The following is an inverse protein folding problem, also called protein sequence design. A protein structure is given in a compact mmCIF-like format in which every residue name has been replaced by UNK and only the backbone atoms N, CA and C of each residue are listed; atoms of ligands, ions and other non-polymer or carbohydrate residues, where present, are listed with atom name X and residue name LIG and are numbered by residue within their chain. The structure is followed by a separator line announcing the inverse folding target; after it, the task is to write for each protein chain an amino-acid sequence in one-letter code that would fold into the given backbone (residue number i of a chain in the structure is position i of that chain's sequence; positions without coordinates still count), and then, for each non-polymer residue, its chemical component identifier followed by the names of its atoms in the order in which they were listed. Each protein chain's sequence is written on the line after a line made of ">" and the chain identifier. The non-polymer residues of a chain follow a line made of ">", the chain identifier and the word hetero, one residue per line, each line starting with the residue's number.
data_IF_083078984965
#
_entry.id   IF_083078984965
#
_cell.length_a   1.000
_cell.length_b   1.000
_cell.length_c   1.000
_cell.angle_alpha   90.00
_cell.angle_beta   90.00
_cell.angle_gamma   90.00
#
_symmetry.space_group_name_H-M   'P 1'
#
loop_
_entity.id
_entity.type
_entity.pdbx_description
1 polymer ?
#
# COMPACT_ATOMS: atom_id res chain seq x y z
N UNK A 1 -15.91 18.32 -11.97
CA UNK A 1 -15.86 19.55 -11.11
C UNK A 1 -15.90 20.93 -11.17
N UNK A 2 -16.65 21.55 -9.99
CA UNK A 2 -16.89 22.80 -9.48
C UNK A 2 -15.94 23.33 -10.52
N UNK A 3 -16.34 24.30 -10.84
CA UNK A 3 -15.51 25.09 -11.98
C UNK A 3 -14.86 26.17 -10.26
N UNK A 4 -13.18 26.02 -10.93
CA UNK A 4 -12.28 26.86 -10.07
C UNK A 4 -12.08 26.15 -8.71
N UNK A 5 -12.30 24.73 -8.61
CA UNK A 5 -11.98 24.22 -6.70
C UNK A 5 -10.56 23.14 -7.58
N UNK A 6 -9.56 23.11 -6.94
CA UNK A 6 -8.61 21.98 -7.47
C UNK A 6 -8.85 21.03 -6.48
N UNK A 7 -9.05 19.50 -6.87
CA UNK A 7 -9.02 18.76 -6.35
C UNK A 7 -7.36 18.06 -5.74
N UNK A 8 -7.78 17.61 -4.39
CA UNK A 8 -6.46 17.12 -3.79
C UNK A 8 -6.56 15.47 -3.18
N UNK A 9 -5.32 14.95 -3.49
CA UNK A 9 -5.88 13.51 -2.88
C UNK A 9 -4.10 13.50 -2.31
N UNK A 10 -4.41 13.21 -1.01
CA UNK A 10 -2.79 12.31 0.03
C UNK A 10 -2.33 11.45 -0.50
N UNK A 11 -0.79 11.66 -0.40
CA UNK A 11 -0.06 10.86 -0.82
C UNK A 11 0.96 10.66 0.48
N UNK A 12 0.95 9.43 1.11
CA UNK A 12 2.29 9.12 1.92
C UNK A 12 3.47 9.30 1.49
N UNK A 13 4.48 9.98 1.50
CA UNK A 13 5.80 10.18 1.24
C UNK A 13 7.16 10.01 2.72
N UNK A 14 8.19 9.29 1.91
CA UNK A 14 7.84 8.29 0.88
C UNK A 14 6.83 7.70 0.51
N UNK A 15 6.54 7.29 -0.59
CA UNK A 15 6.08 6.36 -1.80
C UNK A 15 5.89 5.83 -2.73
N UNK A 16 5.01 5.07 -3.11
CA UNK A 16 4.93 4.37 -4.54
C UNK A 16 4.77 5.50 -5.77
N UNK A 17 5.76 5.55 -6.37
CA UNK A 17 5.82 6.79 -7.80
C UNK A 17 4.53 6.95 -8.66
N UNK A 18 4.18 5.80 -8.66
CA UNK A 18 3.25 5.42 -9.89
C UNK A 18 1.64 5.95 -8.81
N UNK A 19 1.63 5.85 -7.80
CA UNK A 19 0.42 6.51 -7.03
C UNK A 19 -0.04 8.33 -7.14
N UNK A 20 1.17 8.83 -7.20
CA UNK A 20 1.61 10.36 -7.59
C UNK A 20 1.11 10.80 -8.73
N UNK A 21 1.69 9.70 -10.13
CA UNK A 21 1.30 10.17 -11.34
C UNK A 21 0.01 9.70 -11.44
N UNK A 22 -0.57 8.67 -11.25
CA UNK A 22 -1.86 8.23 -11.32
C UNK A 22 -3.10 9.91 -11.19
N UNK A 23 -2.56 9.86 -9.82
CA UNK A 23 -3.64 10.97 -9.46
C UNK A 23 -3.19 12.36 -10.01
N UNK A 24 -2.30 12.55 -10.33
CA UNK A 24 -1.54 13.89 -11.54
C UNK A 24 -2.43 13.76 -12.99
N UNK A 25 -2.57 12.85 -12.96
CA UNK A 25 -2.90 12.35 -14.70
C UNK A 25 -4.60 12.75 -14.68
N UNK A 26 -5.09 12.55 -13.70
CA UNK A 26 -6.58 12.54 -13.60
C UNK A 26 -6.73 13.88 -12.87
N UNK A 27 -5.63 14.77 -12.72
CA UNK A 27 -5.89 16.46 -12.41
C UNK A 27 -6.27 16.30 -11.10
N UNK A 28 -5.55 16.26 -10.04
CA UNK A 28 -6.02 16.16 -8.67
C UNK A 28 -4.34 17.23 -8.56
N UNK A 29 -4.39 17.69 -7.66
CA UNK A 29 -3.55 18.04 -6.49
C UNK A 29 -3.00 17.03 -5.69
N UNK A 30 -1.66 16.72 -6.08
CA UNK A 30 -0.80 15.50 -5.03
C UNK A 30 -0.68 16.16 -3.42
N UNK A 31 -0.92 15.54 -2.49
CA UNK A 31 -0.93 16.11 -1.13
C UNK A 31 0.03 15.40 -0.38
N UNK A 32 1.35 15.97 -0.51
CA UNK A 32 2.66 14.80 0.59
C UNK A 32 2.14 15.14 1.77
N UNK A 33 1.87 13.38 2.30
CA UNK A 33 1.86 13.07 3.91
C UNK A 33 3.20 12.85 4.52
N UNK A 34 3.65 12.91 5.61
CA UNK A 34 5.00 12.54 5.94
C UNK A 34 4.57 11.12 6.53
N UNK A 35 5.76 10.04 6.39
CA UNK A 35 5.51 8.43 7.41
C UNK A 35 6.64 9.01 8.13
N UNK A 36 5.94 8.10 9.02
CA UNK A 36 6.27 7.57 9.99
C UNK A 36 6.89 6.29 10.46
N UNK A 37 7.35 5.84 11.58
CA UNK A 37 8.06 4.47 11.53
C UNK A 37 6.46 3.79 11.25
N UNK A 38 5.41 3.65 11.92
CA UNK A 38 4.21 3.36 12.25
C UNK A 38 2.95 3.50 11.18
N UNK A 39 3.19 3.74 9.56
CA UNK A 39 2.95 4.45 8.62
C UNK A 39 2.50 6.26 8.41
N UNK A 40 1.87 6.65 7.77
CA UNK A 40 1.72 7.97 7.56
C UNK A 40 1.05 8.67 8.66
N UNK A 41 1.89 9.82 8.70
CA UNK A 41 1.32 10.66 10.05
C UNK A 41 -0.10 10.90 10.31
N UNK A 42 -0.95 10.28 11.28
CA UNK A 42 -2.22 10.25 11.25
C UNK A 42 -2.80 11.50 11.52
N UNK A 43 -1.88 12.56 12.43
CA UNK A 43 -2.82 13.82 12.91
C UNK A 43 -2.73 15.00 11.61
N UNK A 44 -1.81 14.67 10.43
CA UNK A 44 -1.71 15.59 9.32
C UNK A 44 -3.16 14.85 8.43
N UNK A 45 -3.12 13.50 8.32
CA UNK A 45 -3.93 13.34 7.53
C UNK A 45 -5.59 13.68 7.71
N UNK A 46 -5.56 13.42 9.28
CA UNK A 46 -6.92 13.60 10.00
C UNK A 46 -7.17 15.60 9.93
N UNK A 47 -6.33 16.26 10.02
CA UNK A 47 -6.27 17.85 10.08
C UNK A 47 -6.68 18.24 8.77
N UNK A 48 -6.21 17.18 6.96
CA UNK A 48 -6.31 17.70 6.33
C UNK A 48 -7.79 16.98 5.50
N UNK A 49 -8.45 15.80 5.79
CA UNK A 49 -9.40 14.91 5.64
C UNK A 49 -10.50 15.50 6.22
N UNK A 50 -10.72 16.39 7.47
CA UNK A 50 -11.61 16.44 8.34
C UNK A 50 -11.80 18.25 8.08
N UNK A 51 -10.77 19.02 7.25
CA UNK A 51 -11.02 20.22 7.30
C UNK A 51 -11.00 20.43 5.50
N UNK A 52 -10.93 20.10 4.72
CA UNK A 52 -10.64 20.25 3.90
C UNK A 52 -11.79 19.12 2.94
N UNK A 53 -12.95 19.59 2.16
CA UNK A 53 -14.05 19.17 1.73
C UNK A 53 -13.04 19.01 -0.33
N UNK A 54 -12.01 19.44 0.01
CA UNK A 54 -10.97 19.49 -1.71
C UNK A 54 -10.57 17.89 -1.93
N UNK A 55 -10.10 16.97 -0.33
CA UNK A 55 -9.38 16.06 -0.31
C UNK A 55 -10.07 14.92 -0.61
N UNK A 56 -9.95 14.20 -1.00
CA UNK A 56 -10.87 13.37 -2.67
C UNK A 56 -10.37 11.57 -1.75
N UNK A 57 -9.08 11.80 -1.32
CA UNK A 57 -8.12 10.38 -0.92
C UNK A 57 -6.97 9.92 -0.82
N UNK A 58 -6.71 8.84 -0.38
CA UNK A 58 -5.31 9.01 0.04
C UNK A 58 -4.51 7.50 -0.39
N UNK A 59 -3.99 7.49 -0.80
CA UNK A 59 -3.43 6.55 -1.17
C UNK A 59 -2.45 5.58 0.16
N UNK A 60 -2.76 4.30 0.39
CA UNK A 60 -2.02 3.40 1.23
C UNK A 60 -1.46 2.50 1.05
N UNK A 61 -0.20 2.23 1.25
CA UNK A 61 0.53 0.61 1.09
C UNK A 61 0.67 0.21 2.41
N UNK A 62 -0.10 -0.49 3.25
CA UNK A 62 -0.16 -0.65 4.35
C UNK A 62 0.45 -1.86 4.96
N UNK A 63 1.02 -2.81 4.28
CA UNK A 63 2.23 -3.86 4.29
C UNK A 63 3.40 -4.07 3.80
N UNK A 64 4.60 -4.11 4.06
CA UNK A 64 5.86 -3.90 3.78
C UNK A 64 5.76 -2.74 2.47
N UNK A 65 5.27 -1.49 3.21
CA UNK A 65 4.69 -0.41 1.86
C UNK A 65 6.38 -0.31 1.00
N UNK A 66 6.12 0.10 0.05
CA UNK A 66 7.69 0.33 -0.55
C UNK A 66 7.22 2.18 -1.33
N UNK A 67 8.43 2.91 -0.56
CA UNK A 67 9.94 2.09 -0.21
C UNK A 67 9.80 1.74 1.18
N UNK A 68 9.68 2.22 1.75
CA UNK A 68 9.53 2.11 3.12
C UNK A 68 10.60 0.81 3.88
N UNK A 69 9.38 -0.34 3.46
CA UNK A 69 9.19 -1.07 4.11
C UNK A 69 8.52 -1.96 5.48
N UNK A 70 7.80 -0.68 5.94
CA UNK A 70 6.88 -0.25 7.03
C UNK A 70 5.67 -1.25 7.02
N UNK A 71 5.19 -1.54 7.93
CA UNK A 71 3.60 -2.07 7.82
C UNK A 71 3.07 -1.55 8.99
N UNK A 72 2.13 -0.95 8.66
CA UNK A 72 1.11 -0.09 9.29
C UNK A 72 0.51 -0.16 11.01
N UNK A 73 0.90 0.09 11.82
CA UNK A 73 0.39 0.06 13.14
C UNK A 73 -0.64 -0.35 13.16
N UNK A 74 -1.48 -1.18 14.33
CA UNK A 74 -3.22 -1.24 14.71
C UNK A 74 -3.72 0.20 14.98
N UNK A 75 -2.30 1.22 15.92
CA UNK A 75 -3.33 2.07 15.68
C UNK A 75 -3.14 3.26 14.67
N UNK A 76 -2.73 3.27 13.53
CA UNK A 76 -2.59 3.66 12.57
C UNK A 76 -4.16 3.26 11.92
N UNK A 77 -4.30 1.94 11.52
CA UNK A 77 -5.46 1.22 10.91
C UNK A 77 -6.46 1.77 11.79
N UNK A 78 -6.85 1.71 13.29
CA UNK A 78 -8.14 2.32 13.57
C UNK A 78 -8.15 3.92 13.55
N UNK A 79 -7.02 4.57 13.40
CA UNK A 79 -7.19 6.01 12.97
C UNK A 79 -7.71 6.33 11.60
N UNK A 80 -7.47 5.96 10.94
CA UNK A 80 -8.00 5.81 9.26
C UNK A 80 -9.66 5.15 9.73
N UNK A 81 -10.00 4.05 10.37
CA UNK A 81 -11.65 3.74 10.43
C UNK A 81 -12.05 4.77 11.51
N UNK A 82 -11.55 5.65 12.04
CA UNK A 82 -12.20 6.55 12.39
C UNK A 82 -12.25 8.08 12.15
N UNK A 83 -11.88 8.14 10.72
CA UNK A 83 -11.67 9.48 10.09
C UNK A 83 -13.02 9.83 9.92
N UNK A 84 -13.31 11.47 10.21
CA UNK A 84 -14.84 11.91 9.40
C UNK A 84 -14.37 13.10 8.10
N UNK A 85 -14.24 12.48 7.43
CA UNK A 85 -13.83 13.11 5.97
C UNK A 85 -15.27 14.25 5.73
N UNK A 86 -14.69 15.60 5.97
CA UNK A 86 -15.16 17.07 5.15
C UNK A 86 -15.86 16.52 3.84
N UNK A 87 -15.32 15.65 3.23
CA UNK A 87 -15.69 15.03 1.41
C UNK A 87 -16.54 14.14 1.65
N UNK A 88 -17.84 13.99 1.36
CA UNK A 88 -18.94 12.92 1.16
C UNK A 88 -18.42 12.22 0.40
N UNK A 89 -17.35 12.37 -0.47
CA UNK A 89 -16.84 11.06 -1.33
C UNK A 89 -15.47 10.81 -1.60
N UNK A 90 -14.93 11.22 -0.24
CA UNK A 90 -13.71 10.76 0.38
C UNK A 90 -13.62 8.97 0.08
N UNK A 91 -12.31 9.02 -0.25
CA UNK A 91 -11.92 7.47 -0.22
C UNK A 91 -10.34 6.96 0.05
N UNK A 92 -10.30 6.38 0.95
CA UNK A 92 -8.93 5.33 1.46
C UNK A 92 -8.59 4.44 0.34
N UNK A 93 -7.75 4.53 -0.48
CA UNK A 93 -7.05 3.47 -1.63
C UNK A 93 -6.19 2.32 -1.05
N UNK A 94 -6.44 1.29 -0.47
CA UNK A 94 -5.88 0.23 0.10
C UNK A 94 -4.92 -0.54 -0.13
N UNK A 95 -4.21 -0.13 -1.17
CA UNK A 95 -3.09 -0.87 -2.14
C UNK A 95 -2.25 -2.06 -1.10
N UNK A 96 -2.98 -3.17 -0.43
CA UNK A 96 -2.40 -4.06 0.02
C UNK A 96 -1.59 -5.16 -0.99
N UNK A 97 -0.37 -4.77 -1.83
CA UNK A 97 0.34 -5.65 -2.99
C UNK A 97 0.71 -6.26 -2.25
N UNK A 98 1.58 -6.07 -1.21
CA UNK A 98 1.83 -7.18 -0.26
C UNK A 98 2.09 -7.63 0.30
N UNK A 99 0.50 -8.46 0.72
CA UNK A 99 -0.16 -8.66 1.99
C UNK A 99 0.23 -10.09 2.39
N UNK A 100 0.89 -10.65 1.76
CA UNK A 100 1.74 -12.35 1.89
C UNK A 100 3.28 -12.57 1.19
N UNK A 101 3.90 -11.44 1.67
CA UNK A 101 5.44 -11.14 1.63
C UNK A 101 6.11 -11.23 2.12
N UNK A 102 5.95 -11.35 3.45
CA UNK A 102 6.73 -11.79 4.80
C UNK A 102 8.20 -12.56 3.91
N UNK A 103 9.35 -12.27 4.60
CA UNK A 103 10.34 -13.33 4.49
C UNK A 103 10.72 -13.66 5.62
N UNK A 104 10.44 -13.59 6.72
CA UNK A 104 10.72 -14.09 8.29
C UNK A 104 9.71 -14.74 8.50
N UNK A 105 9.97 -15.90 9.85
CA UNK A 105 8.64 -16.53 10.01
C UNK A 105 7.33 -16.15 10.65
N UNK A 106 6.73 -16.65 9.91
CA UNK A 106 5.12 -16.20 10.64
C UNK A 106 4.91 -15.88 11.92
N UNK A 107 5.47 -15.99 12.84
CA UNK A 107 5.57 -15.44 14.30
C UNK A 107 6.46 -14.19 14.28
N UNK A 108 7.43 -14.10 13.31
CA UNK A 108 8.31 -12.88 13.64
C UNK A 108 7.09 -11.73 12.71
N UNK A 109 6.73 -12.21 11.64
CA UNK A 109 6.51 -11.08 10.77
C UNK A 109 5.35 -10.19 11.12
N UNK A 110 5.35 -8.79 11.04
CA UNK A 110 4.32 -7.44 11.34
C UNK A 110 3.17 -8.06 11.10
N UNK A 111 2.34 -8.17 12.01
CA UNK A 111 0.52 -8.71 11.43
C UNK A 111 0.25 -7.05 11.00
N UNK A 112 -0.70 -6.74 10.14
CA UNK A 112 -1.75 -6.06 9.85
C UNK A 112 -3.21 -6.12 10.08
N UNK A 113 -3.65 -4.98 10.98
CA UNK A 113 -4.65 -5.62 11.19
C UNK A 113 -5.90 -5.23 10.02
N UNK A 114 -6.64 -6.13 9.75
CA UNK A 114 -7.92 -6.00 8.31
C UNK A 114 -8.68 -4.76 8.94
N UNK A 115 -8.97 -3.69 7.44
CA UNK A 115 -9.42 -2.09 7.75
C UNK A 115 -10.72 -2.86 7.69
N UNK A 116 -11.39 -3.40 7.14
CA UNK A 116 -12.91 -3.41 7.60
C UNK A 116 -13.39 -4.13 8.81
N UNK A 117 -12.28 -4.73 9.54
CA UNK A 117 -13.01 -5.04 10.71
C UNK A 117 -12.80 -3.77 11.79
N UNK A 118 -11.49 -3.08 11.64
CA UNK A 118 -11.38 -1.87 12.34
C UNK A 118 -12.44 -0.91 12.30
N UNK A 119 -13.05 -0.79 10.92
CA UNK A 119 -14.18 -0.21 10.19
C UNK A 119 -15.93 -0.52 10.68
N UNK A 120 -15.59 -1.94 11.30
CA UNK A 120 -16.99 -2.73 11.68
C UNK A 120 -16.97 -2.09 13.35
N UNK A 121 -15.89 -2.06 13.82
CA UNK A 121 -15.36 -1.86 15.17
C UNK A 121 -16.43 -0.66 15.79
N UNK A 122 -16.70 0.66 14.46
CA UNK A 122 -16.27 2.05 14.75
C UNK A 122 -17.73 2.18 14.34
N UNK A 123 -17.91 1.38 13.26
CA UNK A 123 -19.22 1.56 12.33
C UNK A 123 -20.91 1.39 13.46
N UNK A 124 -20.88 1.53 14.20
CA UNK A 124 -22.42 1.77 15.32
C UNK A 124 -23.34 2.63 14.22
N UNK A 125 -23.51 3.15 13.15
CA UNK A 125 -24.53 3.78 12.61
C UNK A 125 -24.17 3.66 10.58
N UNK A 126 -23.04 3.49 10.46
CA UNK A 126 -22.53 2.62 9.56
C UNK A 126 -21.90 3.72 8.03
N UNK A 127 -21.60 4.80 8.63
CA UNK A 127 -21.21 5.93 7.86
C UNK A 127 -19.84 5.75 7.60
N UNK A 128 -18.98 5.44 8.31
CA UNK A 128 -17.54 4.64 8.31
C UNK A 128 -17.14 3.55 6.76
N UNK A 129 -18.72 2.99 6.74
CA UNK A 129 -18.65 1.76 5.77
C UNK A 129 -17.93 1.94 4.17
N UNK A 130 -17.94 3.01 4.51
CA UNK A 130 -17.82 3.62 2.68
C UNK A 130 -16.68 4.03 2.49
N UNK A 131 -15.65 4.11 3.23
CA UNK A 131 -14.56 4.72 3.67
C UNK A 131 -13.28 3.88 2.28
N UNK A 132 -13.34 2.63 2.37
CA UNK A 132 -12.25 2.14 1.64
C UNK A 132 -13.05 1.01 0.72
N UNK A 133 -11.64 1.49 -0.53
CA UNK A 133 -11.33 0.61 -1.44
C UNK A 133 -10.42 -0.26 -1.78
N UNK A 134 -10.54 -1.28 -1.03
CA UNK A 134 -9.01 -2.14 -0.97
C UNK A 134 -8.75 -3.09 -2.77
N UNK A 135 -7.15 -2.90 -2.57
CA UNK A 135 -6.77 -3.47 -3.83
C UNK A 135 -5.68 -4.99 -3.05
N UNK A 136 -6.26 -5.85 -3.94
CA UNK A 136 -4.72 -7.02 -4.25
C UNK A 136 -4.46 -7.37 -5.54
N UNK A 137 -3.24 -8.17 -5.57
CA UNK A 137 -3.38 -8.98 -6.82
C UNK A 137 -2.22 -10.16 -6.38
N UNK A 138 -2.25 -10.79 -7.73
CA UNK A 138 -0.88 -12.10 -7.96
C UNK A 138 0.27 -11.52 -8.80
N UNK A 139 0.01 -10.15 -8.89
CA UNK A 139 1.49 -9.59 -10.12
C UNK A 139 2.95 -9.60 -9.32
N UNK A 140 2.50 -10.10 -8.02
CA UNK A 140 4.38 -10.25 -7.00
C UNK A 140 4.43 -11.41 -6.57
N UNK A 141 2.96 -12.06 -6.88
CA UNK A 141 2.84 -13.19 -6.18
C UNK A 141 3.53 -14.55 -7.32
N UNK A 142 2.98 -14.14 -8.92
CA UNK A 142 3.00 -15.38 -9.50
C UNK A 142 4.23 -14.21 -10.99
N UNK A 143 3.00 -13.92 -11.96
CA UNK A 143 4.30 -13.50 -13.00
C UNK A 143 3.53 -11.91 -13.06
N UNK A 144 4.14 -10.91 -13.08
CA UNK A 144 3.48 -9.18 -13.78
C UNK A 144 2.63 -9.47 -14.95
N UNK A 145 1.73 -8.63 -15.34
CA UNK A 145 1.20 -8.68 -16.72
C UNK A 145 0.24 -9.64 -17.07
N UNK A 146 0.60 -10.87 -16.28
CA UNK A 146 -0.51 -12.09 -16.13
C UNK A 146 -1.15 -12.26 -14.83
N UNK A 147 -1.00 -11.50 -14.26
CA UNK A 147 -1.70 -11.41 -12.29
C UNK A 147 -3.29 -11.37 -12.71
N UNK A 148 -3.95 -12.09 -11.18
CA UNK A 148 -5.30 -11.69 -10.75
C UNK A 148 -5.11 -10.48 -9.80
N UNK A 149 -6.30 -9.75 -10.34
CA UNK A 149 -6.38 -8.84 -9.34
C UNK A 149 -7.87 -8.46 -8.51
N UNK A 150 -7.95 -7.88 -7.28
CA UNK A 150 -9.42 -8.03 -6.45
C UNK A 150 -9.50 -6.65 -6.31
N UNK A 151 -10.55 -6.14 -5.92
CA UNK A 151 -11.05 -4.96 -5.28
C UNK A 151 -12.16 -6.00 -4.22
N UNK A 152 -12.19 -4.72 -2.72
CA UNK A 152 -12.94 -4.86 -2.40
C UNK A 152 -13.34 -3.64 -1.74
N UNK A 153 -14.96 -3.63 -1.74
CA UNK A 153 -15.42 -1.94 -1.21
C UNK A 153 -16.94 -2.25 -1.04
N UNK A 154 -17.44 -1.44 -0.46
CA UNK A 154 -18.86 -1.53 0.24
C UNK A 154 -19.51 -1.82 -1.36
N UNK A 155 -20.88 -2.35 -0.63
CA UNK A 155 -21.56 -2.54 -2.53
C UNK A 155 -22.00 -1.51 -3.02
N UNK A 156 -22.67 -0.20 -2.77
CA UNK A 156 -22.20 0.85 -3.76
C UNK A 156 -21.18 1.28 -5.01
N UNK A 157 -19.94 1.14 -4.68
CA UNK A 157 -18.68 1.40 -4.80
C UNK A 157 -18.30 0.05 -5.81
N UNK A 158 -18.47 -1.20 -5.29
CA UNK A 158 -18.36 -2.21 -6.49
C UNK A 158 -19.36 -1.98 -7.42
N UNK A 159 -20.40 -1.87 -6.98
CA UNK A 159 -21.78 -1.65 -8.76
C UNK A 159 -21.20 -0.60 -9.11
N UNK A 160 -20.68 0.44 -8.77
CA UNK A 160 -19.96 1.78 -9.85
C UNK A 160 -19.02 1.14 -10.60
N UNK A 161 -18.09 0.80 -10.01
CA UNK A 161 -16.87 0.05 -10.56
C UNK A 161 -17.33 -0.79 -11.56
N UNK A 162 -18.18 -2.05 -11.03
CA UNK A 162 -18.44 -2.97 -12.35
C UNK A 162 -19.18 -2.23 -13.66
N UNK A 163 -19.68 -1.34 -12.93
CA UNK A 163 -20.65 -0.33 -14.45
C UNK A 163 -19.29 -0.05 -15.36
N UNK A 164 -18.14 0.46 -14.61
CA UNK A 164 -17.37 1.23 -15.50
C UNK A 164 -16.28 -0.22 -16.07
N UNK A 165 -16.41 -1.09 -15.49
CA UNK A 165 -15.59 -2.43 -16.35
C UNK A 165 -16.30 -2.77 -17.29
N UNK A 166 -17.47 -2.75 -17.44
CA UNK A 166 -18.53 -3.38 -18.21
C UNK A 166 -18.62 -2.72 -19.41
N UNK A 167 -17.82 -1.43 -19.09
CA UNK A 167 -18.01 -0.87 -20.68
C UNK A 167 -16.35 -1.28 -21.02
N UNK A 168 -15.59 -1.41 -20.60
CA UNK A 168 -14.16 -1.42 -20.78
C UNK A 168 -13.85 -2.83 -21.00
N UNK A 169 -13.99 -3.82 -20.87
CA UNK A 169 -14.17 -4.75 -20.72
C UNK A 169 -15.34 -5.67 -21.01
N UNK A 170 -15.77 -6.87 -21.59
CA UNK A 170 -17.14 -7.78 -21.94
C UNK A 170 -16.65 -8.69 -20.85
N UNK A 171 -15.45 -9.34 -20.08
CA UNK A 171 -15.18 -10.25 -18.78
C UNK A 171 -13.49 -10.27 -18.84
N UNK A 172 -13.67 -10.64 -17.73
CA UNK A 172 -12.46 -10.89 -17.17
C UNK A 172 -11.25 -12.04 -18.18
N UNK A 173 -9.87 -11.85 -17.87
CA UNK A 173 -9.12 -12.79 -18.83
C UNK A 173 -9.33 -14.10 -17.85
N UNK A 174 -9.45 -15.63 -18.56
CA UNK A 174 -9.64 -16.58 -17.76
C UNK A 174 -8.85 -17.63 -17.98
N UNK A 175 -7.73 -17.37 -18.90
CA UNK A 175 -6.46 -18.28 -18.95
C UNK A 175 -6.11 -18.16 -17.73
N UNK A 176 -5.53 -16.75 -17.51
CA UNK A 176 -4.83 -16.27 -16.43
C UNK A 176 -5.34 -16.85 -14.84
N UNK A 177 -6.68 -16.76 -14.95
CA UNK A 177 -7.76 -17.72 -13.69
C UNK A 177 -7.44 -18.79 -13.75
N UNK A 178 -7.78 -19.57 -14.82
CA UNK A 178 -7.30 -20.96 -14.63
C UNK A 178 -5.56 -21.41 -14.88
N UNK A 179 -4.49 -20.57 -15.12
CA UNK A 179 -3.72 -21.05 -14.53
C UNK A 179 -3.05 -20.70 -13.37
N UNK A 180 -3.74 -19.69 -12.49
CA UNK A 180 -3.58 -19.44 -10.96
C UNK A 180 -4.38 -20.40 -10.25
N UNK A 181 -5.64 -21.09 -10.58
CA UNK A 181 -6.18 -22.20 -9.92
C UNK A 181 -5.29 -23.25 -9.88
N UNK A 182 -4.64 -23.75 -11.03
CA UNK A 182 -3.90 -24.70 -11.32
C UNK A 182 -2.56 -24.95 -10.56
N UNK A 183 -1.81 -23.66 -10.46
CA UNK A 183 -0.97 -23.70 -9.99
C UNK A 183 -1.06 -23.46 -8.36
N UNK A 184 -1.44 -22.48 -7.97
CA UNK A 184 -1.90 -22.02 -6.52
C UNK A 184 -2.56 -22.86 -5.86
N UNK A 185 -3.44 -23.72 -6.74
CA UNK A 185 -4.60 -24.54 -6.03
C UNK A 185 -5.43 -23.90 -5.04
N UNK A 186 -5.02 -23.46 -3.41
CA UNK A 186 -6.02 -23.28 -2.67
C UNK A 186 -4.89 -22.39 -1.52
N UNK A 187 -4.86 -22.13 -0.67
CA UNK A 187 -4.19 -21.27 0.44
C UNK A 187 -3.56 -21.78 1.03
N UNK A 188 -2.96 -23.36 1.20
CA UNK A 188 -1.85 -23.88 1.32
C UNK A 188 -0.88 -24.02 0.51
N UNK A 189 -1.03 -23.97 -0.87
CA UNK A 189 -0.52 -24.10 -2.20
C UNK A 189 0.11 -22.47 -2.34
N UNK A 190 -0.55 -21.39 -2.16
CA UNK A 190 -0.36 -19.92 -1.91
C UNK A 190 1.54 -19.78 -0.79
N UNK A 191 0.89 -20.35 0.48
CA UNK A 191 1.45 -20.89 1.64
C UNK A 191 3.14 -20.68 0.76
N UNK A 192 2.75 -21.90 0.23
CA UNK A 192 4.07 -22.80 -0.02
C UNK A 192 4.88 -21.98 -0.72
N UNK A 193 4.07 -21.61 -1.83
CA UNK A 193 4.99 -21.15 -2.90
C UNK A 193 5.43 -19.75 -2.40
N UNK A 194 5.01 -18.93 -1.72
CA UNK A 194 5.37 -17.64 -0.71
C UNK A 194 6.45 -18.23 -0.09
N UNK A 195 6.19 -19.00 0.37
CA UNK A 195 7.90 -19.66 1.16
C UNK A 195 8.82 -19.72 0.80
N UNK A 196 8.97 -20.43 -0.64
CA UNK A 196 9.95 -20.22 -1.49
C UNK A 196 10.43 -19.11 -1.68
N UNK A 197 9.96 -18.03 -2.38
CA UNK A 197 9.99 -16.74 -2.53
C UNK A 197 10.77 -16.13 -1.25
N UNK A 198 10.49 -15.98 -0.12
CA UNK A 198 10.73 -15.76 1.39
C UNK A 198 12.31 -16.65 0.91
N UNK A 199 12.60 -17.63 1.17
CA UNK A 199 13.72 -18.36 0.73
C UNK A 199 14.81 -17.70 0.18
N UNK A 200 14.56 -17.63 -1.15
CA UNK A 200 15.09 -16.75 -2.55
C UNK A 200 15.29 -15.42 -1.82
N UNK A 201 14.43 -14.70 -0.95
CA UNK A 201 14.90 -13.36 -1.09
C UNK A 201 15.41 -13.05 0.44
N UNK A 202 15.19 -13.60 1.46
CA UNK A 202 16.20 -13.21 2.55
C UNK A 202 17.59 -13.33 2.30
N UNK A 203 18.08 -14.37 2.54
CA UNK A 203 19.47 -13.97 2.16
C UNK A 203 20.08 -12.93 1.18
N UNK A 204 19.13 -12.47 0.18
CA UNK A 204 20.06 -10.82 -0.79
C UNK A 204 19.69 -10.05 0.47
N UNK A 205 18.38 -9.34 1.19
CA UNK A 205 18.43 -8.75 2.74
C UNK A 205 19.25 -9.12 3.58
N UNK A 206 19.57 -10.07 3.80
CA UNK A 206 20.47 -10.27 5.30
C UNK A 206 22.18 -9.50 4.58
N UNK A 207 22.49 -9.77 3.55
CA UNK A 207 23.59 -9.69 2.72
C UNK A 207 23.56 -8.20 2.52
N UNK A 208 22.31 -7.23 2.10
CA UNK A 208 22.53 -6.43 1.72
C UNK A 208 22.54 -5.20 3.23
N UNK A 209 22.07 -5.53 4.13
CA UNK A 209 21.91 -4.84 5.59
C UNK A 209 23.04 -5.08 6.06
N UNK A 210 23.85 -6.36 5.96
CA UNK A 210 25.49 -6.94 6.04
C UNK A 210 26.33 -6.14 5.86
N UNK A 211 26.29 -5.77 4.72
CA UNK A 211 27.28 -5.11 3.88
C UNK A 211 27.01 -2.88 4.41
N UNK A 212 25.68 -2.73 4.66
CA UNK A 212 25.50 -1.37 5.06
C UNK A 212 26.22 -1.21 6.30
N UNK A 213 25.79 -2.34 7.23
CA UNK A 213 26.33 -2.33 8.58
C UNK A 213 27.81 -2.09 8.70
N UNK A 214 28.29 -3.07 8.01
CA UNK A 214 29.87 -2.94 7.61
C UNK A 214 30.56 -2.07 7.11
N UNK A 215 30.22 -1.52 5.95
CA UNK A 215 30.68 -0.32 5.19
C UNK A 215 30.05 1.47 6.34
N UNK A 216 28.91 1.32 6.85
CA UNK A 216 28.42 2.71 7.29
C UNK A 216 27.60 2.32 8.31
N UNK A 217 27.87 1.42 9.43
CA UNK A 217 27.42 1.01 10.36
C UNK A 217 27.48 2.73 11.68
N UNK A 218 28.73 2.20 11.78
CA UNK A 218 29.89 3.37 12.70
C UNK A 218 30.22 4.32 12.44
N UNK A 219 29.67 4.75 10.82
CA UNK A 219 29.78 6.32 10.38
C UNK A 219 28.92 7.23 10.99
N UNK A 220 27.65 6.57 10.94
CA UNK A 220 26.34 7.99 11.75
C UNK A 220 25.85 8.75 10.81
N UNK A 221 26.64 8.04 9.28
CA UNK A 221 26.51 9.48 7.66
C UNK A 221 25.02 8.88 7.08
N UNK A 222 24.51 7.37 7.26
CA UNK A 222 23.22 7.35 7.15
C UNK A 222 22.77 6.19 8.16
N UNK A 223 21.09 6.34 7.59
CA UNK A 223 20.14 5.39 7.79
C UNK A 223 19.68 4.36 7.31
N UNK A 224 19.12 3.33 7.36
CA UNK A 224 18.41 2.44 6.56
C UNK A 224 17.26 1.87 7.21
N UNK A 225 15.98 1.45 6.43
CA UNK A 225 14.92 0.05 7.20
C UNK A 225 15.52 -1.68 7.04
N UNK A 226 14.88 -1.73 7.72
CA UNK A 226 15.11 -2.99 8.03
C UNK A 226 13.67 -3.76 8.15
N UNK A 227 13.79 -3.93 6.77
CA UNK A 227 11.96 -5.15 6.72
C UNK A 227 11.89 -6.05 6.82
N UNK A 228 10.98 -6.67 7.09
CA UNK A 228 10.46 -8.30 7.41
C UNK A 228 9.93 -8.90 6.26
N UNK A 229 10.08 -8.38 5.01
CA UNK A 229 9.00 -8.30 3.84
C UNK A 229 8.48 -7.83 2.67
N UNK A 230 8.19 -7.71 1.73
CA UNK A 230 8.28 -6.62 0.57
C UNK A 230 9.57 -7.15 -0.41
N UNK A 231 9.84 -6.17 -1.17
CA UNK A 231 10.94 -6.09 -2.35
C UNK A 231 12.27 -4.64 -2.01
N UNK A 232 12.10 -4.10 -0.34
CA UNK A 232 12.93 -3.12 -0.55
C UNK A 232 13.39 -2.70 0.72
N UNK A 233 14.64 -2.20 0.56
CA UNK A 233 15.34 -1.37 1.53
C UNK A 233 15.05 0.31 1.47
N UNK A 234 14.86 0.91 2.32
CA UNK A 234 15.04 2.36 2.13
C UNK A 234 15.85 2.59 2.90
N UNK A 235 16.79 3.32 2.07
CA UNK A 235 18.18 3.82 2.60
C UNK A 235 18.03 5.37 2.66
N UNK A 236 18.36 5.97 4.17
CA UNK A 236 18.40 7.47 3.69
C UNK A 236 19.82 8.11 4.23
N UNK A 237 20.43 8.79 3.42
CA UNK A 237 21.83 9.64 3.40
C UNK A 237 21.97 10.94 3.45
N UNK A 238 22.87 11.61 3.30
CA UNK A 238 23.27 13.16 3.05
C UNK A 238 22.61 13.57 2.09
N UNK A 239 21.84 14.59 2.08
CA UNK A 239 20.95 15.96 1.54
C UNK A 239 21.84 15.43 -0.12
N UNK A 240 21.22 15.10 -1.57
CA UNK A 240 22.27 15.00 -2.78
C UNK A 240 22.95 13.56 -2.68
N UNK A 241 22.98 12.58 -1.62
CA UNK A 241 23.44 11.38 -2.15
C UNK A 241 22.85 10.61 -2.84
N UNK A 242 21.41 10.48 -3.00
CA UNK A 242 20.42 9.31 -3.77
C UNK A 242 20.58 9.51 -5.35
N UNK A 243 21.17 10.77 -5.75
CA UNK A 243 21.44 11.57 -7.10
C UNK A 243 23.21 10.81 -7.34
N UNK A 244 24.06 11.33 -6.59
CA UNK A 244 25.60 10.78 -6.57
C UNK A 244 25.44 9.35 -6.75
N UNK A 245 24.81 8.65 -5.85
CA UNK A 245 24.75 6.98 -5.75
C UNK A 245 24.21 5.92 -7.06
N UNK A 246 23.06 6.75 -7.34
CA UNK A 246 22.36 6.40 -8.96
C UNK A 246 23.14 6.64 -10.21
N UNK A 247 23.98 7.56 -10.09
CA UNK A 247 24.68 8.02 -11.30
C UNK A 247 26.59 7.07 -10.97
N UNK A 248 26.47 6.34 -10.70
CA UNK A 248 27.86 5.45 -10.39
C UNK A 248 27.71 4.33 -11.08
#
# INVERSE_FOLDING_TARGET
>A
KAQGTTLKFLCPAPGYDRHFAITQHYGFENVAVPMTEDGPNMDVVKELVENDSSVKGIWCVPRFANPTGITYSDEVVRAFANLKPAAPDFRIFWDNAYAIHAFVPKSEAPQLLNIFDALAEVAADGAQKNLVIAFASTAKVTFPSSGMAWVAANPADIKEIQSAFKVARVSPEKISQLAHVRFLKDAQGIEAHMQKHAELLRPRFELVESKLQEGLGDLGVATWSHPKGGYFVSFDGPVGSARAIVSR
#
